data_IF_450284182031
#
_entry.id   IF_450284182031
#
_cell.length_a   1.000
_cell.length_b   1.000
_cell.length_c   1.000
_cell.angle_alpha   90.00
_cell.angle_beta   90.00
_cell.angle_gamma   90.00
#
_symmetry.space_group_name_H-M   'P 1'
#
loop_
_entity.id
_entity.type
_entity.pdbx_description
1 polymer ?
#
# COMPACT_ATOMS: atom_id res chain seq x y z
N UNK A 1 -16.10 11.33 4.95
CA UNK A 1 -17.25 11.50 3.75
C UNK A 1 -17.82 10.54 3.04
N UNK A 2 -18.63 10.16 3.16
CA UNK A 2 -19.23 8.75 2.32
C UNK A 2 -19.69 8.85 0.65
N UNK A 3 -19.38 8.34 -0.16
CA UNK A 3 -19.41 8.17 -1.60
C UNK A 3 -20.94 8.87 -2.08
N UNK A 4 -22.08 8.13 -1.06
CA UNK A 4 -23.32 9.14 -0.82
C UNK A 4 -23.64 10.53 -0.67
N UNK A 5 -22.65 10.95 -0.45
CA UNK A 5 -22.62 12.72 -0.50
C UNK A 5 -22.58 12.89 -1.60
N UNK A 6 -21.57 12.19 -2.23
CA UNK A 6 -20.91 12.81 -4.03
C UNK A 6 -21.99 12.92 -4.98
N UNK A 7 -22.49 13.45 -5.91
CA UNK A 7 -23.58 13.60 -7.10
C UNK A 7 -23.15 13.00 -8.26
N UNK A 8 -21.66 12.65 -8.13
CA UNK A 8 -21.06 11.83 -9.22
C UNK A 8 -20.15 11.55 -8.77
N UNK A 9 -19.22 10.16 -9.67
CA UNK A 9 -17.91 9.41 -9.64
C UNK A 9 -16.52 10.73 -9.57
N UNK A 10 -17.09 11.56 -10.65
CA UNK A 10 -15.88 12.84 -10.77
C UNK A 10 -15.30 13.42 -9.48
N UNK A 11 -16.77 13.56 -8.91
CA UNK A 11 -16.67 14.43 -7.16
C UNK A 11 -15.88 13.45 -6.68
N UNK A 12 -16.33 12.37 -6.00
CA UNK A 12 -15.46 11.53 -5.28
C UNK A 12 -14.45 11.58 -5.49
N UNK A 13 -14.27 11.67 -7.42
CA UNK A 13 -12.54 11.24 -7.56
C UNK A 13 -11.82 12.28 -6.88
N UNK A 14 -12.24 13.71 -7.38
CA UNK A 14 -11.58 15.07 -7.00
C UNK A 14 -11.42 15.64 -5.56
N UNK A 15 -12.49 14.97 -4.87
CA UNK A 15 -12.11 14.69 -3.29
C UNK A 15 -11.29 13.86 -2.77
N UNK A 16 -11.46 13.01 -3.27
CA UNK A 16 -9.96 12.05 -3.14
C UNK A 16 -8.50 11.69 -3.21
N UNK A 17 -8.36 13.10 -4.64
CA UNK A 17 -7.37 13.47 -4.99
C UNK A 17 -7.10 14.42 -3.76
N UNK A 18 -7.46 15.84 -3.69
CA UNK A 18 -7.43 17.23 -2.86
C UNK A 18 -7.46 16.51 -1.78
N UNK A 19 -7.62 15.63 -1.24
CA UNK A 19 -7.58 14.51 0.35
C UNK A 19 -6.23 14.74 0.67
N UNK A 20 -6.12 13.19 -0.91
CA UNK A 20 -5.03 12.51 -0.47
C UNK A 20 -3.67 12.54 -1.08
N UNK A 21 -3.61 14.13 -2.07
CA UNK A 21 -2.39 14.68 -3.11
C UNK A 21 -1.11 14.23 -2.02
N UNK A 22 -0.91 15.02 -1.14
CA UNK A 22 0.25 15.56 -0.13
C UNK A 22 0.87 14.22 0.20
N UNK A 23 0.17 13.59 0.75
CA UNK A 23 0.39 12.28 1.23
C UNK A 23 0.65 11.22 0.11
N UNK A 24 0.14 10.80 -0.94
CA UNK A 24 0.76 10.48 -2.43
C UNK A 24 1.97 10.87 -2.53
N UNK A 25 2.25 12.09 -2.88
CA UNK A 25 3.58 12.82 -3.10
C UNK A 25 4.62 12.32 -2.55
N UNK A 26 4.45 12.20 -0.91
CA UNK A 26 5.47 12.41 0.23
C UNK A 26 5.59 10.98 0.04
N UNK A 27 4.54 9.68 -0.26
CA UNK A 27 4.93 8.19 -0.21
C UNK A 27 5.86 8.22 -1.47
N UNK A 28 5.62 8.53 -2.29
CA UNK A 28 6.10 8.05 -3.83
C UNK A 28 7.71 8.69 -3.63
N UNK A 29 7.91 10.08 -3.26
CA UNK A 29 8.81 10.60 -3.24
C UNK A 29 10.21 10.49 -2.37
N UNK A 30 9.68 9.47 -0.97
CA UNK A 30 10.04 8.91 -0.01
C UNK A 30 10.43 7.57 -0.27
N UNK A 31 9.84 7.10 -1.61
CA UNK A 31 10.61 5.67 -2.13
C UNK A 31 12.00 5.52 -3.32
N UNK A 32 11.40 7.21 -3.87
CA UNK A 32 12.10 7.14 -5.61
C UNK A 32 13.36 8.32 -4.65
N UNK A 33 12.86 9.10 -4.28
CA UNK A 33 14.14 9.84 -3.71
C UNK A 33 14.10 11.10 -5.19
N UNK A 34 12.98 10.96 -5.81
CA UNK A 34 13.05 11.82 -7.09
C UNK A 34 11.64 12.51 -7.12
N UNK A 35 12.04 13.90 -7.37
CA UNK A 35 10.02 14.38 -7.30
C UNK A 35 9.21 14.26 -8.60
N UNK A 36 10.45 14.43 -9.63
CA UNK A 36 9.62 14.26 -10.90
C UNK A 36 8.88 12.84 -11.36
N UNK A 37 10.15 11.83 -10.99
CA UNK A 37 9.46 10.43 -10.42
C UNK A 37 7.84 10.24 -9.63
N UNK A 38 8.28 10.72 -8.75
CA UNK A 38 7.15 10.53 -7.73
C UNK A 38 5.71 11.45 -8.44
N UNK A 39 5.78 12.21 -8.82
CA UNK A 39 4.76 13.06 -9.70
C UNK A 39 4.29 11.86 -10.81
N UNK A 40 4.62 11.01 -11.39
CA UNK A 40 4.43 10.01 -12.31
C UNK A 40 3.98 9.21 -11.84
N UNK A 41 4.78 8.61 -10.66
CA UNK A 41 3.88 7.57 -10.16
C UNK A 41 2.69 7.91 -8.91
N UNK A 42 2.29 8.89 -8.85
CA UNK A 42 1.04 9.78 -8.30
C UNK A 42 0.09 9.93 -9.71
N UNK A 43 0.47 9.85 -10.46
CA UNK A 43 -0.63 9.75 -11.76
C UNK A 43 -0.70 8.30 -12.03
N UNK A 44 0.11 7.37 -12.49
CA UNK A 44 -0.48 6.31 -12.23
C UNK A 44 -0.82 5.37 -11.53
N UNK A 45 -0.78 6.08 -10.10
CA UNK A 45 -1.83 5.85 -8.89
C UNK A 45 -2.67 5.98 -9.05
N UNK A 46 -3.23 7.33 -9.05
CA UNK A 46 -4.42 7.90 -9.69
C UNK A 46 -5.63 7.32 -10.93
N UNK A 47 -4.64 6.43 -11.61
CA UNK A 47 -5.42 5.93 -12.58
C UNK A 47 -5.87 4.17 -11.90
N UNK A 48 -4.92 3.62 -11.32
CA UNK A 48 -5.11 2.14 -10.73
C UNK A 48 -6.41 2.71 -9.51
N UNK A 49 -6.53 3.45 -8.93
CA UNK A 49 -7.50 4.53 -8.10
C UNK A 49 -8.69 4.57 -8.70
N UNK A 50 -8.44 5.36 -9.63
CA UNK A 50 -10.14 5.41 -10.49
C UNK A 50 -10.59 3.72 -10.85
N UNK A 51 -9.97 3.23 -11.67
CA UNK A 51 -9.69 1.71 -11.83
C UNK A 51 -10.87 0.75 -10.75
N UNK A 52 -10.38 1.33 -9.86
CA UNK A 52 -10.93 0.23 -8.49
C UNK A 52 -11.94 1.58 -7.38
N UNK A 53 -12.45 2.51 -7.78
CA UNK A 53 -13.29 3.48 -7.08
C UNK A 53 -14.33 2.78 -5.78
N UNK A 54 -14.83 1.81 -6.53
CA UNK A 54 -15.73 0.77 -6.20
C UNK A 54 -15.50 0.49 -4.81
N UNK A 55 -13.96 0.64 -4.41
CA UNK A 55 -13.50 -0.06 -3.10
C UNK A 55 -13.92 1.10 -2.29
N UNK A 56 -13.72 2.04 -2.31
CA UNK A 56 -14.12 3.24 -1.76
C UNK A 56 -15.51 3.36 -0.95
N UNK A 57 -15.44 3.39 0.35
CA UNK A 57 -17.20 3.70 0.25
C UNK A 57 -16.85 4.90 1.58
N UNK A 58 -15.78 5.27 1.99
CA UNK A 58 -15.49 6.72 2.77
C UNK A 58 -14.20 7.45 2.71
N UNK A 59 -14.12 8.32 1.95
CA UNK A 59 -12.91 8.91 1.55
C UNK A 59 -11.59 9.80 2.82
N UNK A 60 -12.85 9.61 4.02
CA UNK A 60 -12.43 10.16 5.76
C UNK A 60 -11.72 8.19 5.95
N UNK A 61 -12.40 7.42 5.85
CA UNK A 61 -11.95 6.22 6.14
C UNK A 61 -10.70 5.32 6.75
N UNK A 62 -10.38 5.51 7.68
CA UNK A 62 -8.98 4.53 7.46
C UNK A 62 -9.02 3.38 6.53
N UNK A 63 -10.02 2.87 5.90
CA UNK A 63 -9.80 1.53 5.14
C UNK A 63 -9.61 2.52 3.91
N UNK A 64 -10.06 3.47 3.81
CA UNK A 64 -9.52 4.23 1.96
C UNK A 64 -8.21 4.88 2.64
N UNK A 65 -7.60 5.41 2.89
CA UNK A 65 -6.42 6.02 3.41
C UNK A 65 -5.54 4.66 3.59
N UNK A 66 -5.76 3.42 3.72
CA UNK A 66 -4.56 2.51 3.19
C UNK A 66 -4.40 1.61 2.03
N UNK A 67 -5.94 1.63 1.03
CA UNK A 67 -6.32 1.81 0.07
C UNK A 67 -5.74 2.21 -0.89
N UNK A 68 -5.48 3.95 -0.88
CA UNK A 68 -4.61 5.15 -1.62
C UNK A 68 -3.25 4.67 -1.30
N UNK A 69 -2.82 4.59 0.09
CA UNK A 69 -1.41 4.36 0.39
C UNK A 69 -0.98 2.79 -0.21
N UNK A 70 -1.74 1.85 -0.15
CA UNK A 70 -1.44 -0.06 -0.61
C UNK A 70 -0.88 0.96 -1.96
N UNK A 71 -1.72 1.20 -3.10
CA UNK A 71 -1.30 1.59 -4.65
C UNK A 71 -0.44 2.22 -4.79
N UNK A 72 -0.20 3.60 -3.57
CA UNK A 72 0.94 4.39 -4.62
C UNK A 72 2.13 4.01 -3.93
N UNK A 73 2.44 3.36 -3.02
CA UNK A 73 3.39 2.34 -2.04
C UNK A 73 4.08 1.60 -3.32
N UNK A 74 3.16 0.66 -3.85
CA UNK A 74 3.61 -0.41 -4.65
C UNK A 74 3.64 0.42 -5.92
N UNK A 75 3.52 0.95 -6.77
CA UNK A 75 3.39 1.85 -8.09
C UNK A 75 4.68 2.42 -7.58
N UNK A 76 5.25 3.15 -6.58
CA UNK A 76 6.48 3.47 -6.27
C UNK A 76 7.35 2.37 -6.57
N UNK A 77 7.38 1.59 -5.61
CA UNK A 77 8.14 0.13 -5.43
C UNK A 77 8.33 -0.02 -7.02
N UNK A 78 7.39 -0.69 -7.62
CA UNK A 78 7.85 -1.47 -8.84
C UNK A 78 8.49 -0.35 -10.32
N UNK A 79 8.57 0.95 -9.86
CA UNK A 79 9.12 2.01 -10.72
C UNK A 79 10.76 1.66 -10.17
N UNK A 80 11.22 1.91 -8.81
CA UNK A 80 11.98 1.69 -8.32
C UNK A 80 12.59 0.11 -8.43
N UNK A 81 12.33 -0.82 -8.57
CA UNK A 81 12.86 -2.47 -8.85
C UNK A 81 12.76 -2.11 -10.51
N UNK A 82 12.25 -1.59 -11.23
CA UNK A 82 12.48 -1.47 -12.65
C UNK A 82 13.71 -0.66 -13.11
N UNK A 83 14.28 0.01 -12.19
CA UNK A 83 15.08 0.73 -12.27
C UNK A 83 16.25 0.09 -11.81
N UNK A 84 15.79 -0.52 -10.75
CA UNK A 84 17.76 -1.41 -10.28
C UNK A 84 18.09 -2.72 -11.23
N UNK A 85 16.57 -3.56 -11.75
CA UNK A 85 16.97 -4.48 -12.73
C UNK A 85 17.50 -3.78 -13.88
N UNK A 86 17.58 -2.65 -14.16
CA UNK A 86 17.94 -1.88 -15.17
C UNK A 86 19.22 -1.36 -14.94
N UNK A 87 19.79 -1.37 -13.62
CA UNK A 87 21.18 -0.65 -13.20
C UNK A 87 22.06 -1.95 -12.76
N UNK A 88 21.19 -3.65 -12.67
CA UNK A 88 21.82 -4.52 -12.28
C UNK A 88 22.08 -5.49 -13.36
N UNK A 89 22.34 -4.98 -14.38
CA UNK A 89 22.64 -5.33 -15.51
C UNK A 89 24.17 -4.81 -15.43
N UNK A 90 24.62 -4.04 -14.09
CA UNK A 90 25.83 -3.74 -14.07
C UNK A 90 26.19 -4.10 -12.38
N UNK A 91 25.33 -4.68 -11.47
CA UNK A 91 26.11 -4.66 -9.86
C UNK A 91 24.49 -5.60 -9.63
N UNK A 92 25.03 -6.89 -8.73
CA UNK A 92 23.82 -7.36 -7.71
C UNK A 92 23.99 -7.12 -6.34
N UNK A 93 22.93 -7.31 -5.98
CA UNK A 93 22.56 -7.05 -4.38
C UNK A 93 21.31 -6.83 -4.12
N UNK A 94 21.03 -7.91 -3.37
CA UNK A 94 19.41 -7.63 -2.67
C UNK A 94 18.42 -6.65 -2.23
N UNK A 95 17.07 -6.38 -3.28
CA UNK A 95 15.85 -6.01 -3.08
C UNK A 95 14.95 -5.71 -1.30
N UNK A 96 15.09 -6.66 -0.77
CA UNK A 96 14.88 -6.79 0.82
C UNK A 96 15.84 -6.17 1.77
N UNK A 97 16.71 -5.56 1.34
CA UNK A 97 17.29 -4.80 2.60
C UNK A 97 16.79 -3.08 2.36
N UNK A 98 16.45 -3.00 0.95
CA UNK A 98 16.05 -1.11 1.25
C UNK A 98 15.04 -0.92 1.26
N UNK A 99 13.78 -1.73 1.26
CA UNK A 99 12.33 -1.82 1.87
C UNK A 99 12.39 -1.31 3.06
N UNK A 100 13.59 -2.16 4.25
CA UNK A 100 13.86 -1.73 5.96
C UNK A 100 14.37 -0.29 5.65
N UNK A 101 15.47 0.37 4.57
CA UNK A 101 16.07 1.61 4.67
C UNK A 101 15.15 2.50 4.45
N UNK A 102 14.05 2.16 3.32
CA UNK A 102 12.98 3.34 3.33
C UNK A 102 12.42 3.66 4.63
N UNK A 103 12.12 2.26 5.14
CA UNK A 103 10.65 2.43 6.75
C UNK A 103 11.52 3.61 7.30
N UNK A 104 13.26 3.79 7.26
CA UNK A 104 13.61 4.46 9.14
C UNK A 104 12.89 6.19 8.79
N UNK A 105 13.00 6.50 7.30
CA UNK A 105 13.17 7.94 6.69
C UNK A 105 11.72 8.09 6.60
N UNK A 106 11.04 7.59 6.17
CA UNK A 106 9.36 8.16 5.44
C UNK A 106 8.16 8.08 7.28
N UNK A 107 7.98 9.00 7.55
CA UNK A 107 7.00 8.89 8.49
C UNK A 107 5.42 8.45 8.08
N UNK A 108 5.59 7.31 8.15
CA UNK A 108 4.49 6.47 7.20
C UNK A 108 3.19 6.38 8.92
N UNK A 109 3.39 6.74 10.16
CA UNK A 109 2.35 7.04 10.80
C UNK A 109 1.24 7.48 10.55
N UNK A 110 1.07 8.59 9.38
CA UNK A 110 -0.31 8.55 8.93
C UNK A 110 -1.20 7.48 8.70
N UNK A 111 0.11 6.37 8.22
CA UNK A 111 -1.10 5.53 7.53
C UNK A 111 -0.88 3.99 7.86
N UNK A 112 0.43 3.84 8.86
CA UNK A 112 0.34 2.86 9.35
C UNK A 112 0.23 2.94 11.47
N UNK A 113 0.01 3.88 12.06
CA UNK A 113 -0.37 3.85 12.72
C UNK A 113 -1.73 3.29 13.97
N UNK A 114 -2.74 2.83 12.50
CA UNK A 114 -4.22 2.82 13.58
C UNK A 114 -4.80 1.61 12.52
N UNK A 115 -3.98 0.62 12.55
CA UNK A 115 -5.02 -0.78 12.23
C UNK A 115 -5.49 -0.78 12.97
N UNK A 116 -5.78 -0.84 14.47
CA UNK A 116 -6.72 -1.05 15.18
C UNK A 116 -5.79 -2.37 16.27
N UNK A 117 -4.47 -2.15 15.98
CA UNK A 117 -3.65 -3.80 16.56
C UNK A 117 -3.11 -3.46 17.66
N UNK A 118 -3.35 -4.66 18.84
CA UNK A 118 -2.64 -4.47 19.58
C UNK A 118 -0.99 -4.56 19.63
N UNK A 119 -0.46 -3.42 20.77
CA UNK A 119 0.94 -3.68 20.71
C UNK A 119 1.88 -4.87 20.52
N UNK A 120 1.40 -5.65 20.85
CA UNK A 120 1.89 -7.80 20.73
C UNK A 120 1.91 -8.18 18.72
N UNK A 121 0.52 -7.31 18.39
CA UNK A 121 0.47 -7.53 16.76
C UNK A 121 1.26 -6.93 16.22
N UNK A 122 1.40 -5.49 16.45
CA UNK A 122 2.37 -4.78 15.72
C UNK A 122 3.74 -5.08 15.77
N UNK A 123 4.44 -5.73 17.02
CA UNK A 123 5.84 -6.50 17.25
C UNK A 123 6.22 -7.52 16.57
N UNK A 124 4.65 -8.58 16.14
CA UNK A 124 4.60 -10.13 15.53
C UNK A 124 4.67 -9.29 13.94
N UNK A 125 3.92 -8.20 13.27
CA UNK A 125 4.00 -7.37 11.86
C UNK A 125 5.22 -7.14 11.58
N UNK A 126 6.13 -6.66 12.44
CA UNK A 126 7.21 -5.55 12.46
C UNK A 126 9.09 -7.04 11.71
N UNK A 127 8.25 -8.44 12.22
CA UNK A 127 8.92 -9.63 11.81
C UNK A 127 8.70 -10.27 10.58
N UNK A 128 7.15 -9.85 9.80
CA UNK A 128 6.99 -10.19 8.91
C UNK A 128 7.51 -9.35 7.64
N UNK A 129 7.68 -10.31 6.30
CA UNK A 129 8.05 -9.91 5.16
C UNK A 129 6.81 -8.46 4.80
N UNK A 130 7.29 -7.66 4.10
CA UNK A 130 6.88 -6.67 3.53
C UNK A 130 5.33 -7.02 3.48
N UNK A 131 5.18 -7.86 2.06
CA UNK A 131 3.50 -8.10 1.07
C UNK A 131 2.91 -8.95 2.61
N UNK A 132 3.48 -9.81 3.35
CA UNK A 132 2.36 -10.57 4.51
C UNK A 132 2.25 -10.33 5.21
N UNK A 133 3.25 -8.73 5.62
CA UNK A 133 2.38 -7.65 6.68
C UNK A 133 1.21 -7.04 5.89
N UNK A 134 1.36 -6.52 4.44
CA UNK A 134 0.33 -6.21 3.99
C UNK A 134 -0.89 -6.09 3.71
N UNK A 135 -0.65 -8.02 3.63
CA UNK A 135 -1.44 -8.85 3.09
C UNK A 135 -2.73 -9.28 4.41
N UNK A 136 -1.75 -9.24 5.22
CA UNK A 136 -2.37 -8.96 6.97
C UNK A 136 -3.56 -7.79 7.25
N UNK A 137 -2.60 -6.98 7.27
CA UNK A 137 -3.19 -5.31 7.52
C UNK A 137 -4.53 -4.78 6.72
N UNK A 138 -4.36 -5.46 5.43
CA UNK A 138 -5.37 -5.27 4.34
C UNK A 138 -6.58 -6.11 5.18
N UNK A 139 -6.54 -7.47 5.30
CA UNK A 139 -7.52 -8.04 5.40
C UNK A 139 -8.03 -7.88 7.17
N UNK A 140 -7.11 -8.05 8.30
CA UNK A 140 -7.57 -7.94 9.19
C UNK A 140 -7.73 -6.58 10.05
N UNK A 141 -6.80 -5.24 9.37
CA UNK A 141 -7.54 -4.00 10.20
C UNK A 141 -8.17 -3.32 9.24
N UNK A 142 -8.65 -3.75 7.82
CA UNK A 142 -9.53 -2.93 6.78
C UNK A 142 -10.78 -3.85 6.31
N UNK A 143 -10.82 -4.95 6.28
CA UNK A 143 -11.48 -5.97 5.72
C UNK A 143 -11.76 -6.19 4.06
N UNK A 144 -10.70 -5.93 3.46
CA UNK A 144 -10.45 -6.43 2.54
C UNK A 144 -11.01 -7.68 2.08
N UNK A 145 -11.52 -7.91 0.62
CA UNK A 145 -11.60 -9.27 0.43
C UNK A 145 -10.12 -10.31 -0.18
N UNK A 146 -10.06 -11.47 -0.21
CA UNK A 146 -9.04 -12.00 -0.68
C UNK A 146 -8.90 -11.56 -2.29
N UNK A 147 -10.09 -11.43 -2.94
CA UNK A 147 -9.84 -10.64 -4.37
C UNK A 147 -9.48 -9.13 -4.50
N UNK A 148 -10.44 -8.17 -3.47
CA UNK A 148 -9.61 -6.92 -3.58
C UNK A 148 -8.19 -6.95 -3.58
N UNK A 149 -7.85 -7.66 -2.42
CA UNK A 149 -6.26 -8.17 -1.96
C UNK A 149 -5.32 -8.13 -2.97
N UNK A 150 -5.56 -9.42 -3.63
CA UNK A 150 -5.32 -9.87 -5.08
C UNK A 150 -5.47 -8.65 -5.99
N UNK A 151 -5.84 -7.46 -5.84
CA UNK A 151 -6.08 -6.67 -7.15
C UNK A 151 -5.09 -5.74 -6.91
N UNK A 152 -5.35 -4.94 -5.34
CA UNK A 152 -4.12 -4.47 -5.03
C UNK A 152 -2.74 -4.73 -4.60
N UNK A 153 -2.76 -5.98 -4.44
CA UNK A 153 -1.29 -5.97 -4.41
C UNK A 153 -0.72 -6.58 -5.90
N UNK A 154 -1.64 -7.22 -6.91
CA UNK A 154 -1.28 -7.59 -8.19
C UNK A 154 -0.68 -8.88 -8.05
N UNK A 155 -1.03 -9.69 -7.36
CA UNK A 155 -0.63 -10.77 -6.96
C UNK A 155 -2.31 -12.14 -7.03
N UNK A 156 -1.99 -13.27 -7.38
CA UNK A 156 -3.36 -14.22 -7.57
C UNK A 156 -4.08 -14.43 -6.33
N UNK A 157 -5.28 -14.41 -6.16
CA UNK A 157 -6.28 -14.54 -5.15
C UNK A 157 -5.64 -16.16 -4.41
N UNK A 158 -5.14 -17.12 -4.58
CA UNK A 158 -4.34 -18.65 -4.57
C UNK A 158 -3.21 -17.76 -3.73
N UNK A 159 -2.62 -16.93 -4.10
CA UNK A 159 -1.32 -16.55 -3.18
C UNK A 159 -1.84 -15.69 -2.22
N UNK A 160 -2.49 -14.81 -2.39
CA UNK A 160 -3.17 -14.49 -1.02
C UNK A 160 -3.49 -15.15 0.06
N UNK A 161 -4.22 -16.53 -0.36
CA UNK A 161 -4.91 -17.42 0.78
C UNK A 161 -4.03 -17.85 1.06
N UNK A 162 -2.81 -18.30 0.39
CA UNK A 162 -1.97 -19.06 0.45
C UNK A 162 -0.70 -18.43 1.67
N UNK A 163 -0.42 -17.38 1.82
CA UNK A 163 0.39 -16.00 2.53
C UNK A 163 -0.62 -16.16 3.68
N UNK A 164 -1.64 -15.88 3.52
CA UNK A 164 -2.96 -15.48 5.26
C UNK A 164 -2.71 -16.81 5.91
N UNK A 165 -2.74 -18.10 5.31
CA UNK A 165 -3.02 -19.72 5.80
C UNK A 165 -1.60 -19.88 6.24
N UNK A 166 -0.24 -19.43 5.80
CA UNK A 166 1.13 -19.21 6.72
C UNK A 166 1.11 -18.29 8.11
N UNK A 167 0.71 -16.97 7.61
CA UNK A 167 0.90 -16.39 8.96
C UNK A 167 0.04 -16.36 9.79
N UNK A 168 -1.29 -16.64 10.22
CA UNK A 168 -1.64 -17.17 11.05
C UNK A 168 -1.03 -18.65 11.25
N UNK A 169 -0.46 -19.71 10.65
CA UNK A 169 0.32 -20.86 10.93
C UNK A 169 1.09 -20.05 12.35
N UNK A 170 2.15 -19.38 11.62
CA UNK A 170 3.15 -18.97 12.50
C UNK A 170 2.85 -17.94 13.43
N UNK A 171 1.72 -17.27 13.59
CA UNK A 171 1.27 -16.66 14.76
C UNK A 171 0.69 -17.28 15.60
N UNK A 172 0.21 -18.80 15.58
CA UNK A 172 -0.21 -19.73 16.25
C UNK A 172 0.77 -20.62 17.28
N UNK A 173 2.43 -20.15 16.69
CA UNK A 173 3.55 -20.99 17.42
C UNK A 173 3.96 -20.06 18.28
N UNK A 174 3.54 -18.91 18.11
CA UNK A 174 4.25 -18.08 19.77
C UNK A 174 3.35 -18.09 20.75
#
# INVERSE_FOLDING_TARGET
>A
MAPSEFKTTGSLITALFERYKANMQQIATGILKDVNEADDVVQDAMVKIIKNIHMVDDIDSRRCANFVYTIVKNTALDVFRKKQEEMEQLVTNDVSDFVNIIGEEIDFDVFESDYGFSEEMQEYLSQLKEMDKDIICLRYGNDFSDEEISTLLGIGPDAVRKRLSRARTHLAEI
#
